data_IF_842995350454
#
_entry.id   IF_842995350454
#
_cell.length_a   1.000
_cell.length_b   1.000
_cell.length_c   1.000
_cell.angle_alpha   90.00
_cell.angle_beta   90.00
_cell.angle_gamma   90.00
#
_symmetry.space_group_name_H-M   'P 1'
#
loop_
_entity.id
_entity.type
_entity.pdbx_description
1 polymer ?
#
# COMPACT_ATOMS: atom_id res chain seq x y z
N UNK A 1 -16.83 -9.48 7.34
CA UNK A 1 -16.25 -9.87 5.73
C UNK A 1 -15.10 -8.27 6.34
N UNK A 2 -13.49 -8.79 6.07
CA UNK A 2 -12.98 -7.48 6.46
C UNK A 2 -13.10 -6.52 5.55
N UNK A 3 -13.32 -5.18 6.40
CA UNK A 3 -13.89 -4.15 5.40
C UNK A 3 -12.28 -3.24 4.65
N UNK A 4 -11.89 -3.53 3.67
CA UNK A 4 -10.73 -2.12 3.46
C UNK A 4 -11.71 -0.90 3.44
N UNK A 5 -11.37 -0.21 4.04
CA UNK A 5 -11.60 1.03 3.70
C UNK A 5 -10.47 1.88 3.42
N UNK A 6 -10.65 2.83 2.05
CA UNK A 6 -9.76 3.94 1.81
C UNK A 6 -10.23 5.08 1.75
N UNK A 7 -9.36 6.01 2.59
CA UNK A 7 -10.05 7.26 3.17
C UNK A 7 -8.95 7.83 2.35
N UNK A 8 -9.35 8.92 1.84
CA UNK A 8 -8.48 9.73 1.15
C UNK A 8 -9.21 11.14 1.54
N UNK A 9 -8.57 12.21 2.89
CA UNK A 9 -9.34 13.82 2.84
C UNK A 9 -9.17 14.26 1.61
N UNK A 10 -10.45 15.17 1.22
CA UNK A 10 -10.17 15.88 0.35
C UNK A 10 -9.53 17.06 0.32
N UNK A 11 -8.49 17.55 -0.31
CA UNK A 11 -7.54 18.70 -0.20
C UNK A 11 -8.33 20.11 -0.49
N UNK A 12 -8.56 20.65 0.15
CA UNK A 12 -9.32 22.10 0.32
C UNK A 12 -8.80 22.79 -0.29
N UNK A 13 -7.18 22.98 -0.76
CA UNK A 13 -6.64 24.15 -1.13
C UNK A 13 -5.50 23.18 -1.90
N UNK A 14 -5.55 23.80 -3.22
CA UNK A 14 -4.67 23.01 -4.62
C UNK A 14 -3.65 24.39 -5.05
N UNK A 15 -2.83 24.20 -4.93
CA UNK A 15 -1.43 25.49 -4.99
C UNK A 15 -1.50 24.94 -7.35
N UNK A 16 -2.05 26.05 -7.67
CA UNK A 16 -2.16 25.78 -9.25
C UNK A 16 -0.65 25.82 -9.67
N UNK A 17 0.39 25.85 -9.26
CA UNK A 17 1.83 26.27 -9.57
C UNK A 17 2.48 24.93 -9.35
N UNK A 18 1.93 24.34 -8.24
CA UNK A 18 2.47 23.08 -7.68
C UNK A 18 1.89 22.13 -9.00
N UNK A 19 0.89 22.37 -9.10
CA UNK A 19 0.09 21.39 -10.05
C UNK A 19 0.72 21.29 -11.75
N UNK A 20 1.08 22.19 -12.49
CA UNK A 20 2.05 22.41 -12.98
C UNK A 20 3.28 21.82 -13.26
N UNK A 21 3.53 22.03 -12.23
CA UNK A 21 5.44 21.39 -11.78
C UNK A 21 5.12 20.03 -11.78
N UNK A 22 4.13 19.29 -11.23
CA UNK A 22 3.82 18.39 -10.99
C UNK A 22 3.58 17.44 -12.18
N UNK A 23 2.98 18.14 -13.19
CA UNK A 23 2.18 17.64 -14.35
C UNK A 23 3.53 17.39 -15.19
N UNK A 24 4.03 17.99 -15.33
CA UNK A 24 5.92 18.23 -16.28
C UNK A 24 7.14 17.69 -15.71
N UNK A 25 7.33 17.69 -14.23
CA UNK A 25 8.15 17.43 -13.56
C UNK A 25 7.76 16.15 -12.39
N UNK A 26 6.88 16.07 -12.04
CA UNK A 26 6.63 15.04 -10.87
C UNK A 26 6.47 14.00 -11.33
N UNK A 27 6.15 13.36 -12.17
CA UNK A 27 6.47 12.22 -12.76
C UNK A 27 7.93 11.57 -12.52
N UNK A 28 8.66 12.33 -13.19
CA UNK A 28 10.17 12.63 -12.84
C UNK A 28 11.05 12.48 -11.96
N UNK A 29 10.76 13.38 -11.04
CA UNK A 29 11.86 13.46 -9.66
C UNK A 29 11.00 12.67 -8.79
N UNK A 30 9.84 12.16 -8.80
CA UNK A 30 8.69 11.42 -7.32
C UNK A 30 8.43 10.36 -7.93
N UNK A 31 8.44 9.75 -9.80
CA UNK A 31 8.35 8.28 -9.72
C UNK A 31 9.89 7.37 -9.68
N UNK A 32 10.68 8.26 -10.07
CA UNK A 32 12.19 7.67 -10.54
C UNK A 32 12.52 7.10 -8.73
N UNK A 33 12.38 7.83 -8.02
CA UNK A 33 13.25 7.47 -6.77
C UNK A 33 12.34 6.49 -5.79
N UNK A 34 11.04 6.40 -6.13
CA UNK A 34 9.60 5.90 -5.81
C UNK A 34 9.19 4.44 -5.87
N UNK A 35 9.80 4.17 -7.95
CA UNK A 35 9.97 3.24 -8.02
C UNK A 35 11.07 2.03 -8.36
N UNK A 36 12.25 3.57 -7.47
CA UNK A 36 13.45 2.27 -7.52
C UNK A 36 13.80 2.00 -6.09
N UNK A 37 13.04 2.54 -5.44
CA UNK A 37 12.75 1.41 -3.68
C UNK A 37 11.64 0.39 -3.97
N UNK A 38 10.80 0.79 -4.59
CA UNK A 38 9.54 -0.19 -4.54
C UNK A 38 9.86 -1.39 -5.53
N UNK A 39 10.92 -1.14 -6.38
CA UNK A 39 11.35 -2.51 -7.26
C UNK A 39 11.82 -3.58 -6.25
N UNK A 40 13.05 -3.15 -5.47
CA UNK A 40 13.61 -3.57 -4.83
C UNK A 40 12.63 -4.19 -3.70
N UNK A 41 11.82 -3.70 -2.84
CA UNK A 41 10.47 -4.08 -1.99
C UNK A 41 10.12 -5.28 -2.45
N UNK A 42 9.41 -4.68 -3.62
CA UNK A 42 8.43 -5.51 -4.84
C UNK A 42 9.50 -7.11 -5.25
N UNK A 43 11.23 -6.98 -5.08
CA UNK A 43 11.64 -8.02 -5.39
C UNK A 43 11.74 -9.28 -4.45
N UNK A 44 11.81 -8.36 -3.06
CA UNK A 44 11.68 -9.02 -1.35
C UNK A 44 10.40 -9.74 -1.42
N UNK A 45 9.24 -8.67 -2.19
CA UNK A 45 8.29 -9.49 -1.55
C UNK A 45 7.39 -10.59 -2.34
N UNK A 46 8.29 -10.95 -3.80
CA UNK A 46 8.17 -12.19 -4.61
C UNK A 46 9.06 -13.31 -3.58
N UNK A 47 9.99 -12.86 -2.97
CA UNK A 47 10.76 -14.12 -2.48
C UNK A 47 10.00 -14.23 -1.39
N UNK A 48 8.98 -13.22 -0.46
CA UNK A 48 8.10 -13.36 0.70
C UNK A 48 7.58 -14.28 0.12
N UNK A 49 6.35 -13.65 -0.68
CA UNK A 49 5.63 -14.71 -1.26
C UNK A 49 5.67 -16.07 -1.52
N UNK A 50 6.91 -16.15 -2.05
CA UNK A 50 7.11 -17.75 -2.28
C UNK A 50 8.10 -18.21 -0.98
N UNK A 51 8.40 -17.73 0.08
CA UNK A 51 8.42 -18.16 1.65
C UNK A 51 6.97 -18.35 1.93
N UNK A 52 5.73 -17.75 1.50
CA UNK A 52 4.56 -17.65 2.54
C UNK A 52 3.86 -18.88 1.83
N UNK A 53 4.03 -18.88 0.69
CA UNK A 53 3.56 -20.26 -0.03
C UNK A 53 3.72 -21.67 0.53
N UNK A 54 5.45 -21.86 1.25
CA UNK A 54 5.80 -23.33 1.97
C UNK A 54 5.44 -22.86 3.19
N UNK A 55 5.48 -22.03 3.79
CA UNK A 55 5.05 -21.46 5.21
C UNK A 55 3.52 -22.20 5.71
N UNK A 56 2.76 -21.73 4.63
CA UNK A 56 1.19 -22.21 4.34
C UNK A 56 1.00 -23.62 3.97
N UNK A 57 1.83 -24.17 3.10
CA UNK A 57 1.72 -25.52 2.82
C UNK A 57 1.74 -26.30 4.40
N UNK A 58 2.98 -26.14 4.82
CA UNK A 58 3.12 -26.67 5.96
C UNK A 58 2.39 -26.75 7.24
N UNK A 59 2.16 -25.38 7.50
CA UNK A 59 1.97 -24.83 8.73
C UNK A 59 -0.30 -24.03 8.74
N UNK A 60 -0.58 -24.30 7.00
CA UNK A 60 -2.08 -23.85 7.27
C UNK A 60 -2.48 -22.75 7.38
N UNK A 61 -0.87 -21.44 7.92
CA UNK A 61 -1.59 -20.42 8.13
C UNK A 61 -0.14 -19.66 7.31
N UNK A 62 -0.96 -18.46 7.13
CA UNK A 62 -0.28 -17.21 6.50
C UNK A 62 0.61 -16.51 7.33
N UNK A 63 1.92 -15.83 7.76
CA UNK A 63 2.51 -15.23 8.66
C UNK A 63 2.05 -14.00 8.49
N UNK A 64 2.07 -13.94 10.06
CA UNK A 64 1.39 -12.35 10.09
C UNK A 64 2.92 -10.87 9.58
N UNK A 65 3.58 -11.25 9.71
CA UNK A 65 5.48 -10.52 8.98
C UNK A 65 5.51 -10.32 7.81
N UNK A 66 4.95 -11.56 7.00
CA UNK A 66 4.60 -11.65 5.82
C UNK A 66 3.42 -10.48 5.19
N UNK A 67 2.15 -10.76 6.04
CA UNK A 67 0.98 -9.92 5.34
C UNK A 67 1.58 -8.55 5.71
N UNK A 68 1.99 -8.25 7.01
CA UNK A 68 2.30 -6.75 7.37
C UNK A 68 3.20 -6.15 6.60
N UNK A 69 3.77 -6.95 5.95
CA UNK A 69 5.45 -6.33 5.04
C UNK A 69 3.97 -5.90 3.93
N UNK A 70 3.53 -6.91 2.85
CA UNK A 70 2.95 -6.74 1.72
C UNK A 70 1.97 -5.85 1.76
N UNK A 71 1.60 -5.73 3.01
CA UNK A 71 0.09 -4.54 3.13
C UNK A 71 0.91 -3.48 2.85
N UNK A 72 2.07 -3.21 4.39
CA UNK A 72 2.38 -1.89 3.87
C UNK A 72 3.24 -1.17 2.29
N UNK A 73 3.76 -2.45 2.18
CA UNK A 73 4.33 -2.10 0.86
C UNK A 73 2.98 -1.44 -0.47
N UNK A 74 2.21 -2.12 -0.43
CA UNK A 74 0.80 -1.70 -1.15
C UNK A 74 0.31 -0.11 -0.67
N UNK A 75 0.34 -0.21 0.94
CA UNK A 75 -0.02 1.30 1.36
C UNK A 75 1.01 2.30 0.35
N UNK A 76 2.15 2.04 0.77
CA UNK A 76 3.19 3.31 0.03
C UNK A 76 2.73 2.70 -1.28
N UNK A 77 2.78 2.51 -2.33
CA UNK A 77 2.48 2.29 -3.39
C UNK A 77 1.21 3.11 -3.43
N UNK A 78 0.21 3.10 -2.98
CA UNK A 78 -1.04 3.62 -3.43
C UNK A 78 -0.99 5.04 -2.46
N UNK A 79 0.03 5.44 -1.39
CA UNK A 79 0.54 6.47 -1.44
C UNK A 79 1.03 7.56 -2.55
N UNK A 80 1.95 7.00 -2.78
CA UNK A 80 2.70 7.56 -4.64
C UNK A 80 1.92 7.56 -5.73
N UNK A 81 0.71 6.64 -5.44
CA UNK A 81 -0.43 6.81 -6.62
C UNK A 81 -1.41 8.03 -6.54
N UNK A 82 -1.73 8.25 -5.15
CA UNK A 82 -2.80 9.32 -4.97
C UNK A 82 -1.85 10.65 -5.10
N UNK A 83 -0.29 10.93 -4.61
CA UNK A 83 0.02 11.71 -5.13
C UNK A 83 0.03 12.05 -6.60
N UNK A 84 0.82 11.23 -7.18
CA UNK A 84 0.58 11.45 -8.98
C UNK A 84 -0.81 11.43 -9.49
N UNK A 85 -2.15 10.70 -9.14
CA UNK A 85 -3.00 10.99 -9.66
C UNK A 85 -3.83 12.32 -9.09
N UNK A 86 -3.20 13.21 -8.69
CA UNK A 86 -3.36 14.66 -8.09
C UNK A 86 -4.73 14.40 -7.08
N UNK A 87 -4.46 13.28 -6.28
CA UNK A 87 -5.95 13.04 -5.50
C UNK A 87 -5.58 13.84 -4.30
N UNK A 88 -4.20 14.03 -3.42
CA UNK A 88 -3.91 14.71 -2.64
C UNK A 88 -2.12 15.58 -3.44
N UNK A 89 -2.27 16.65 -2.49
CA UNK A 89 -1.05 17.40 -2.46
C UNK A 89 0.54 17.11 -1.82
N UNK A 90 0.30 16.24 -0.76
CA UNK A 90 1.42 16.12 0.26
C UNK A 90 2.02 15.30 -0.03
N UNK A 91 3.46 15.67 -0.69
CA UNK A 91 4.38 14.67 -0.72
C UNK A 91 4.78 13.05 -0.21
N UNK A 92 4.52 12.49 -0.36
CA UNK A 92 4.60 10.85 0.01
C UNK A 92 6.08 10.53 0.74
N UNK A 93 6.21 10.11 1.91
CA UNK A 93 7.02 9.69 2.74
C UNK A 93 8.19 8.22 2.28
N UNK A 94 9.35 8.37 2.22
CA UNK A 94 10.18 7.18 2.00
C UNK A 94 9.89 5.95 2.60
N UNK A 95 8.98 5.41 3.24
CA UNK A 95 8.91 4.85 4.60
C UNK A 95 7.56 3.85 4.48
N UNK A 96 7.61 2.84 4.24
CA UNK A 96 6.80 1.43 4.56
C UNK A 96 5.70 2.41 5.61
N UNK A 97 6.40 2.28 6.69
CA UNK A 97 5.70 2.33 8.35
C UNK A 97 5.22 3.30 8.85
N UNK A 98 4.72 4.73 8.06
CA UNK A 98 4.62 6.00 8.31
C UNK A 98 3.44 6.19 8.89
N UNK A 99 2.80 6.99 9.62
CA UNK A 99 1.38 6.66 9.98
C UNK A 99 0.52 7.86 8.80
N UNK A 100 0.37 7.95 8.00
CA UNK A 100 -0.49 8.88 6.71
C UNK A 100 -1.75 9.21 7.25
N UNK A 101 -2.58 10.07 6.61
CA UNK A 101 -3.69 10.10 7.21
C UNK A 101 -4.24 9.67 5.39
N UNK A 102 -3.39 9.61 5.01
CA UNK A 102 -4.13 8.62 3.08
C UNK A 102 -4.01 6.77 3.70
N UNK A 103 -4.47 6.31 5.24
CA UNK A 103 -4.00 5.29 5.36
C UNK A 103 -5.49 4.53 4.58
N UNK A 104 -5.06 3.52 3.91
CA UNK A 104 -5.83 2.02 3.89
C UNK A 104 -6.07 1.00 4.88
N UNK A 105 -7.02 1.33 5.75
CA UNK A 105 -7.10 0.49 6.59
C UNK A 105 -7.40 -0.89 6.49
N UNK A 106 -6.56 -1.63 6.47
CA UNK A 106 -6.67 -3.56 5.99
C UNK A 106 -6.42 -3.47 7.09
N UNK A 107 -8.15 -4.01 7.88
CA UNK A 107 -8.41 -4.83 9.00
C UNK A 107 -7.76 -6.60 8.96
N UNK A 108 -6.87 -6.96 9.75
CA UNK A 108 -6.28 -7.95 9.27
C UNK A 108 -7.41 -9.10 9.45
N UNK A 109 -8.33 -9.92 8.81
CA UNK A 109 -8.97 -10.98 8.99
C UNK A 109 -8.32 -12.21 10.51
N UNK A 110 -8.53 -11.56 11.42
CA UNK A 110 -8.18 -12.48 12.91
C UNK A 110 -8.18 -14.43 12.32
N UNK A 111 -9.34 -14.57 11.76
CA UNK A 111 -9.84 -15.93 11.71
C UNK A 111 -10.23 -16.45 10.07
N UNK A 112 -9.69 -17.00 9.05
CA UNK A 112 -10.47 -17.45 8.18
C UNK A 112 -11.50 -18.23 7.83
N UNK A 113 -12.68 -18.23 8.75
CA UNK A 113 -13.62 -19.15 9.09
C UNK A 113 -14.31 -19.46 7.99
N UNK A 114 -13.61 -20.46 6.79
CA UNK A 114 -13.97 -21.01 5.79
C UNK A 114 -16.03 -21.67 5.85
N UNK A 115 -15.77 -21.64 7.34
CA UNK A 115 -17.33 -22.57 8.03
C UNK A 115 -18.82 -21.67 8.11
N UNK A 116 -18.07 -20.26 8.35
CA UNK A 116 -19.80 -19.17 8.61
C UNK A 116 -20.15 -18.87 7.66
N UNK A 117 -20.09 -19.50 6.08
CA UNK A 117 -20.51 -19.56 4.56
C UNK A 117 -21.94 -20.59 4.22
N UNK A 118 -21.55 -21.88 5.26
CA UNK A 118 -22.30 -22.43 5.12
C UNK A 118 -23.67 -22.28 5.95
N UNK A 119 -23.89 -21.62 6.47
CA UNK A 119 -24.66 -21.58 7.44
C UNK A 119 -26.12 -20.22 7.62
N UNK A 120 -26.49 -19.99 6.59
CA UNK A 120 -27.01 -19.10 6.70
C UNK A 120 -27.80 -18.73 5.13
#
# INVERSE_FOLDING_TARGET
>A
MAEVRFVVPYPEKMSRGLLLLRTFFGWLYVAIPHAFCLCFIGLAAVIAQFIAFWVVLFTGQYPRSLFEFVANMMQWQLRVSVYLNFLHDDYPPFSMYDFHPTELTIEYPDRLSRLHLLGR
#
